data_IF_600415864612
#
_entry.id   IF_600415864612
#
_cell.length_a   1.000
_cell.length_b   1.000
_cell.length_c   1.000
_cell.angle_alpha   90.00
_cell.angle_beta   90.00
_cell.angle_gamma   90.00
#
_symmetry.space_group_name_H-M   'P 1'
#
loop_
_entity.id
_entity.type
_entity.pdbx_description
1 polymer ?
#
# COMPACT_ATOMS: atom_id res chain seq x y z
N UNK A 1 4.77 1.55 -5.48
CA UNK A 1 3.74 1.64 -4.63
C UNK A 1 3.34 -0.17 -5.18
N UNK A 2 2.52 -0.61 -4.04
CA UNK A 2 1.86 -2.50 -4.23
C UNK A 2 0.37 -1.95 -4.10
N UNK A 3 -0.44 -2.17 -4.58
CA UNK A 3 -2.33 -2.40 -4.65
C UNK A 3 -2.42 -3.51 -4.14
N UNK A 4 -2.88 -3.56 -3.05
CA UNK A 4 -3.56 -4.68 -2.29
C UNK A 4 -4.99 -4.83 -2.20
N UNK A 5 -5.57 -5.96 -1.54
CA UNK A 5 -6.93 -5.98 -1.64
C UNK A 5 -7.46 -4.99 -0.84
N UNK A 6 -8.17 -4.39 -0.69
CA UNK A 6 -9.56 -2.88 0.00
C UNK A 6 -9.02 -3.53 1.36
N UNK A 7 -9.15 -2.54 2.01
CA UNK A 7 -9.48 -2.86 3.03
C UNK A 7 -10.81 -2.47 3.79
N UNK A 8 -11.63 -1.53 2.78
CA UNK A 8 -12.89 -1.25 2.70
C UNK A 8 -13.67 -1.32 1.66
N UNK A 9 -13.57 -2.17 1.23
CA UNK A 9 -14.63 -2.81 -0.03
C UNK A 9 -15.87 -2.35 0.67
N UNK A 10 -16.74 -2.10 -0.48
CA UNK A 10 -18.03 -1.51 -0.07
C UNK A 10 -19.20 -2.69 -0.31
N UNK A 11 -18.67 -4.03 -0.69
CA UNK A 11 -19.42 -4.70 -0.74
C UNK A 11 -18.47 -5.80 0.52
N UNK A 12 -18.34 -5.66 1.33
CA UNK A 12 -17.54 -6.37 2.81
C UNK A 12 -17.32 -5.35 4.04
N UNK A 13 -17.05 -4.13 3.72
CA UNK A 13 -16.53 -3.50 5.24
C UNK A 13 -16.83 -2.36 4.74
N UNK A 14 -17.57 -1.41 4.25
CA UNK A 14 -17.89 -0.63 4.03
C UNK A 14 -17.62 0.95 5.35
N UNK A 15 -16.71 1.85 4.89
CA UNK A 15 -16.31 2.96 5.82
C UNK A 15 -16.63 4.19 4.96
N UNK A 16 -18.54 4.62 4.93
CA UNK A 16 -18.83 6.10 4.42
C UNK A 16 -18.95 5.89 3.68
N UNK A 17 -19.15 6.72 2.92
CA UNK A 17 -19.67 6.76 0.80
C UNK A 17 -19.09 7.44 -0.03
N UNK A 18 -17.18 7.66 0.54
CA UNK A 18 -16.22 8.12 -0.54
C UNK A 18 -16.17 8.25 -1.53
N UNK A 19 -15.34 6.09 -1.35
CA UNK A 19 -15.17 5.79 -2.37
C UNK A 19 -15.59 4.43 -2.41
N UNK A 20 -16.68 4.09 -3.85
CA UNK A 20 -17.33 2.61 -3.70
C UNK A 20 -16.42 1.59 -4.48
N UNK A 21 -15.60 1.18 -4.19
CA UNK A 21 -14.51 -0.01 -4.41
C UNK A 21 -15.14 -1.07 -3.96
N UNK A 22 -15.64 -2.45 -4.87
CA UNK A 22 -15.90 -3.35 -4.46
C UNK A 22 -14.57 -4.75 -3.87
N UNK A 23 -14.50 -5.80 -3.21
CA UNK A 23 -13.38 -6.63 -3.25
C UNK A 23 -13.21 -6.92 -4.66
N UNK A 24 -11.78 -7.10 -4.77
CA UNK A 24 -11.18 -7.75 -5.94
C UNK A 24 -11.80 -9.24 -6.31
N UNK A 25 -12.19 -9.77 -7.01
CA UNK A 25 -11.65 -10.92 -7.59
C UNK A 25 -11.50 -11.43 -8.58
N UNK A 26 -10.53 -10.65 -8.99
CA UNK A 26 -9.58 -10.81 -10.50
C UNK A 26 -8.34 -9.60 -10.61
N UNK A 27 -7.41 -9.69 -11.41
CA UNK A 27 -6.21 -9.61 -11.49
C UNK A 27 -6.89 -7.66 -12.19
N UNK A 28 -7.74 -7.91 -13.20
CA UNK A 28 -8.26 -6.77 -14.05
C UNK A 28 -9.31 -5.93 -13.05
N UNK A 29 -9.75 -6.23 -11.90
CA UNK A 29 -10.80 -5.38 -11.08
C UNK A 29 -9.34 -4.80 -10.15
N UNK A 30 -7.96 -5.23 -9.14
CA UNK A 30 -7.34 -4.88 -8.51
C UNK A 30 -6.64 -3.60 -9.39
N UNK A 31 -6.52 -4.13 -10.93
CA UNK A 31 -5.66 -3.13 -12.05
C UNK A 31 -6.30 -1.67 -12.21
N UNK A 32 -7.70 -2.00 -12.11
CA UNK A 32 -8.93 -0.71 -12.08
C UNK A 32 -8.77 0.02 -11.17
N UNK A 33 -8.95 -0.14 -10.01
CA UNK A 33 -8.49 0.36 -8.50
C UNK A 33 -7.47 0.97 -8.42
N UNK A 34 -6.16 0.37 -8.85
CA UNK A 34 -4.73 1.20 -9.01
C UNK A 34 -4.45 2.02 -9.97
N UNK A 35 -5.30 1.76 -11.00
CA UNK A 35 -5.44 2.81 -12.66
C UNK A 35 -5.83 4.27 -11.50
N UNK A 36 -6.87 3.67 -11.43
CA UNK A 36 -7.82 4.85 -10.77
C UNK A 36 -7.16 6.19 -9.76
N UNK A 37 -6.93 4.97 -8.75
CA UNK A 37 -6.26 6.36 -7.55
C UNK A 37 -4.78 6.66 -8.22
N UNK A 38 -4.29 6.02 -9.46
CA UNK A 38 -2.55 6.32 -9.93
C UNK A 38 -3.37 7.50 -10.89
N UNK A 39 -4.31 7.54 -11.41
CA UNK A 39 -4.83 8.90 -12.06
C UNK A 39 -5.87 9.86 -11.13
N UNK A 40 -6.20 10.31 -9.84
CA UNK A 40 -6.66 10.37 -8.99
C UNK A 40 -5.34 11.40 -8.01
N UNK A 41 -4.03 10.26 -7.86
CA UNK A 41 -3.01 11.29 -7.35
C UNK A 41 -2.24 12.15 -8.51
N UNK A 42 -1.84 11.33 -9.87
CA UNK A 42 -1.46 11.47 -10.46
C UNK A 42 0.48 11.36 -10.23
N UNK A 43 0.23 10.07 -9.47
CA UNK A 43 1.36 9.30 -8.95
C UNK A 43 2.92 9.48 -9.75
N UNK A 44 3.62 9.42 -10.07
CA UNK A 44 4.82 9.14 -10.97
C UNK A 44 5.51 8.43 -11.12
N UNK A 45 5.43 7.34 -9.85
CA UNK A 45 6.12 6.50 -9.47
C UNK A 45 5.78 4.77 -10.24
N UNK A 46 6.42 4.03 -10.64
CA UNK A 46 5.80 2.63 -10.71
C UNK A 46 4.78 2.28 -9.66
N UNK A 47 3.58 1.81 -9.88
CA UNK A 47 2.46 1.40 -9.31
C UNK A 47 2.42 -0.15 -9.66
N UNK A 48 2.41 -1.36 -8.78
CA UNK A 48 2.23 -2.60 -9.47
C UNK A 48 0.73 -3.25 -8.57
N UNK A 49 0.52 -3.85 -9.05
CA UNK A 49 -0.43 -4.93 -7.73
C UNK A 49 -0.25 -5.94 -7.20
N UNK A 50 -0.74 -6.67 -6.06
CA UNK A 50 -0.66 -7.43 -5.23
C UNK A 50 -1.25 -9.24 -6.24
N UNK A 51 -0.45 -10.55 -6.33
CA UNK A 51 -1.22 -11.06 -7.23
C UNK A 51 -2.64 -12.05 -6.11
N UNK A 52 -3.53 -12.14 -7.17
CA UNK A 52 -4.75 -12.87 -6.50
C UNK A 52 -4.90 -14.06 -5.04
N UNK A 53 -3.61 -14.30 -5.46
CA UNK A 53 -3.22 -15.69 -4.19
C UNK A 53 -2.50 -14.50 -3.29
N UNK A 54 -2.45 -13.21 -3.20
CA UNK A 54 -2.25 -11.49 -2.24
C UNK A 54 -0.90 -12.68 -1.17
N UNK A 55 0.09 -12.93 -2.50
CA UNK A 55 1.63 -13.15 -1.91
C UNK A 55 2.18 -11.87 -1.30
N UNK A 56 2.08 -11.08 -1.47
CA UNK A 56 3.12 -9.70 -1.14
C UNK A 56 2.06 -9.35 0.10
N UNK A 57 0.70 -9.02 0.52
CA UNK A 57 0.07 -9.58 1.43
C UNK A 57 0.20 -10.44 2.41
N UNK A 58 0.16 -11.43 2.62
CA UNK A 58 0.48 -12.32 3.02
C UNK A 58 2.29 -12.40 3.83
N UNK A 59 3.30 -12.06 3.02
CA UNK A 59 5.15 -11.96 3.03
C UNK A 59 5.38 -10.55 3.79
N UNK A 60 4.13 -9.45 3.63
CA UNK A 60 4.67 -8.83 4.32
C UNK A 60 4.03 -8.21 5.61
N UNK A 61 2.27 -8.49 5.23
CA UNK A 61 1.82 -7.88 6.31
C UNK A 61 1.30 -6.63 6.24
N UNK A 62 1.51 -5.65 5.10
CA UNK A 62 1.00 -4.50 5.11
C UNK A 62 -0.54 -4.22 4.86
N UNK A 63 -1.13 -4.61 5.67
CA UNK A 63 -2.75 -4.29 5.44
C UNK A 63 -2.88 -3.45 6.63
N UNK A 64 -3.75 -2.14 6.78
CA UNK A 64 -4.35 -2.00 5.56
C UNK A 64 -3.56 -0.93 4.15
N UNK A 65 -2.45 -0.43 5.16
CA UNK A 65 -1.28 0.11 4.35
C UNK A 65 0.13 0.14 5.33
N UNK A 66 1.45 0.09 4.61
CA UNK A 66 2.46 0.12 5.40
C UNK A 66 3.67 0.56 4.44
N UNK A 67 4.56 1.34 5.01
CA UNK A 67 5.65 1.17 4.57
C UNK A 67 6.74 0.59 4.61
N UNK A 68 7.99 0.26 3.60
CA UNK A 68 9.13 -0.07 3.85
C UNK A 68 10.19 0.39 3.38
N UNK A 69 11.00 0.36 3.66
CA UNK A 69 12.65 0.28 3.22
C UNK A 69 13.30 -0.48 2.92
N UNK A 70 14.02 -1.74 1.80
CA UNK A 70 14.44 -2.65 1.70
C UNK A 70 15.95 -1.77 0.88
N UNK A 71 17.21 -2.24 1.05
CA UNK A 71 18.64 -2.05 0.64
C UNK A 71 19.22 -2.96 0.63
N UNK A 72 19.44 -3.33 -0.57
CA UNK A 72 20.50 -4.76 -0.32
C UNK A 72 19.53 -6.24 -0.14
N UNK A 73 18.70 -5.93 -0.13
CA UNK A 73 17.66 -7.22 0.01
C UNK A 73 17.26 -7.30 1.69
N UNK A 74 18.00 -5.80 2.30
CA UNK A 74 17.76 -6.57 3.72
C UNK A 74 16.44 -5.40 4.22
N UNK A 75 15.53 -5.80 4.78
CA UNK A 75 14.92 -4.44 5.41
C UNK A 75 15.44 -3.64 6.31
N UNK A 76 15.48 -2.39 5.69
CA UNK A 76 16.09 -1.59 6.87
C UNK A 76 14.86 -0.58 7.63
N UNK A 77 13.90 -0.66 6.90
CA UNK A 77 12.64 -0.04 7.96
C UNK A 77 11.28 -1.15 7.71
N UNK A 78 10.45 -1.04 8.98
CA UNK A 78 8.80 -1.54 9.07
C UNK A 78 7.87 -0.50 9.41
N UNK A 79 7.66 0.15 8.60
CA UNK A 79 6.73 1.30 9.51
C UNK A 79 5.62 0.67 10.33
N UNK A 80 5.67 0.94 11.25
CA UNK A 80 4.72 0.91 12.54
C UNK A 80 3.58 1.59 12.67
N UNK A 81 2.38 1.32 12.83
CA UNK A 81 1.20 2.39 13.13
C UNK A 81 1.58 2.97 14.78
N UNK A 82 1.09 4.19 14.92
CA UNK A 82 1.25 4.83 16.17
C UNK A 82 0.05 5.61 16.23
N UNK A 83 -1.18 5.37 17.18
CA UNK A 83 -2.18 5.64 17.79
C UNK A 83 -3.04 5.62 16.71
N UNK A 84 -3.17 4.52 15.99
CA UNK A 84 -4.13 4.13 14.91
C UNK A 84 -4.11 4.81 13.62
N UNK A 85 -2.69 5.57 13.47
CA UNK A 85 -2.55 6.44 11.92
C UNK A 85 -1.18 5.87 11.71
N UNK A 86 -0.71 5.84 10.47
CA UNK A 86 1.02 5.72 10.11
C UNK A 86 1.17 7.19 9.72
N UNK A 87 2.37 7.50 10.26
CA UNK A 87 3.17 8.66 10.26
C UNK A 87 4.62 8.77 9.87
N UNK A 88 4.68 9.81 8.55
CA UNK A 88 5.79 9.68 7.78
C UNK A 88 7.33 9.53 8.40
N UNK A 89 7.29 10.09 9.72
CA UNK A 89 8.37 10.92 10.20
C UNK A 89 9.51 9.66 10.32
N UNK A 90 9.73 8.67 10.89
CA UNK A 90 10.59 7.31 10.87
C UNK A 90 10.84 7.03 9.14
N UNK A 91 9.90 7.16 8.29
CA UNK A 91 10.26 7.07 7.04
C UNK A 91 11.37 7.87 6.14
N UNK A 92 11.04 9.61 6.84
CA UNK A 92 11.90 10.38 5.67
C UNK A 92 13.07 10.45 6.93
N UNK A 93 12.99 10.12 8.36
CA UNK A 93 14.67 9.80 8.75
C UNK A 93 15.15 8.82 8.50
N UNK A 94 14.85 7.70 7.92
CA UNK A 94 15.22 6.59 7.20
C UNK A 94 16.28 6.88 6.06
N UNK A 95 15.43 7.49 5.19
CA UNK A 95 15.66 7.89 3.71
C UNK A 95 16.82 9.01 3.68
N UNK A 96 16.55 10.25 4.62
CA UNK A 96 17.73 10.76 4.87
C UNK A 96 19.29 10.23 5.31
N UNK A 97 19.04 9.75 6.33
CA UNK A 97 20.08 9.10 6.60
C UNK A 97 20.98 8.06 5.68
N UNK A 98 19.84 7.60 5.06
CA UNK A 98 20.44 6.32 4.01
C UNK A 98 21.35 7.10 2.68
N UNK A 99 20.64 8.26 2.27
CA UNK A 99 21.28 9.25 1.00
C UNK A 99 22.02 10.45 1.00
N UNK A 100 22.57 10.36 2.87
CA UNK A 100 23.81 11.30 3.05
C UNK A 100 25.04 10.03 3.92
N UNK A 101 24.79 9.11 3.48
CA UNK A 101 26.12 7.97 3.77
C UNK A 101 26.66 8.13 2.09
#
# INVERSE_FOLDING_TARGET
MIQIREAHASDVWPIGNIIDIKEHKNLTDRLAAAEEMVKATQLKIPVLIDTMDNIFLNLYCPWPFRFFIVVDGILKLVGMPKEAHYDTTDLAKCLETLLNQ
#
